data_IF_201564260077
#
_entry.id   IF_201564260077
#
_cell.length_a   1.000
_cell.length_b   1.000
_cell.length_c   1.000
_cell.angle_alpha   90.00
_cell.angle_beta   90.00
_cell.angle_gamma   90.00
#
_symmetry.space_group_name_H-M   'P 1'
#
loop_
_entity.id
_entity.type
_entity.pdbx_description
1 polymer ?
#
# COMPACT_ATOMS: atom_id res chain seq x y z
N UNK A 1 -4.92 -33.70 -16.66
CA UNK A 1 -6.06 -33.46 -15.33
C UNK A 1 -5.29 -33.46 -13.93
N UNK A 2 -4.56 -34.48 -14.03
CA UNK A 2 -3.47 -34.77 -12.67
C UNK A 2 -2.46 -33.33 -12.62
N UNK A 3 -1.79 -32.93 -13.49
CA UNK A 3 -0.95 -31.37 -13.41
C UNK A 3 -1.93 -30.23 -13.38
N UNK A 4 -2.75 -30.43 -13.39
CA UNK A 4 -3.96 -28.80 -12.93
C UNK A 4 -3.67 -28.97 -11.97
N UNK A 5 -4.25 -30.10 -11.56
CA UNK A 5 -4.77 -30.41 -10.00
C UNK A 5 -3.45 -30.48 -8.73
N UNK A 6 -2.08 -30.67 -9.04
CA UNK A 6 -0.93 -30.32 -8.15
C UNK A 6 -0.75 -29.07 -8.38
N UNK A 7 -0.68 -28.57 -9.42
CA UNK A 7 -0.63 -27.39 -9.58
C UNK A 7 -1.41 -26.01 -9.23
N UNK A 8 -2.19 -26.51 -8.75
CA UNK A 8 -3.37 -25.54 -8.15
C UNK A 8 -3.04 -25.87 -6.49
N UNK A 9 -2.74 -27.18 -6.41
CA UNK A 9 -2.22 -27.75 -4.58
C UNK A 9 -1.29 -26.41 -4.13
N UNK A 10 -0.14 -26.86 -4.96
CA UNK A 10 1.05 -25.92 -4.73
C UNK A 10 0.91 -24.44 -5.00
N UNK A 11 -0.10 -23.75 -5.55
CA UNK A 11 -0.41 -22.57 -5.49
C UNK A 11 -1.59 -22.12 -4.72
N UNK A 12 -1.98 -22.67 -3.73
CA UNK A 12 -2.71 -22.92 -2.71
C UNK A 12 -1.84 -22.81 -1.41
N UNK A 13 -1.27 -23.30 -1.11
CA UNK A 13 -0.42 -23.76 -0.45
C UNK A 13 0.81 -22.78 -0.12
N UNK A 14 0.86 -21.49 -1.15
CA UNK A 14 2.05 -20.59 -1.70
C UNK A 14 1.31 -19.33 -0.73
N UNK A 15 -0.15 -19.22 -1.80
CA UNK A 15 -1.13 -18.13 -1.14
C UNK A 15 -1.20 -18.24 0.55
N UNK A 16 -1.18 -19.24 1.04
CA UNK A 16 -1.46 -19.64 2.75
C UNK A 16 -0.25 -19.35 3.37
N UNK A 17 0.87 -19.52 2.87
CA UNK A 17 2.36 -19.22 3.59
C UNK A 17 2.11 -17.24 3.55
N UNK A 18 2.07 -17.34 2.34
CA UNK A 18 1.96 -15.77 2.16
C UNK A 18 1.31 -14.85 3.30
N UNK A 19 -0.33 -15.48 2.97
CA UNK A 19 -1.10 -14.89 4.06
C UNK A 19 -0.41 -14.76 5.25
N UNK A 20 -0.24 -16.10 5.99
CA UNK A 20 0.45 -16.20 7.34
C UNK A 20 1.71 -15.25 8.18
N UNK A 21 2.25 -14.99 6.92
CA UNK A 21 3.41 -13.91 7.51
C UNK A 21 2.86 -12.17 6.60
N UNK A 22 1.63 -12.19 6.43
CA UNK A 22 1.46 -11.04 6.18
C UNK A 22 0.96 -10.00 7.23
N UNK A 23 2.14 -8.94 7.66
CA UNK A 23 1.35 -8.23 8.33
C UNK A 23 1.06 -6.79 7.32
N UNK A 24 -0.07 -6.20 7.66
CA UNK A 24 -0.62 -4.92 6.61
C UNK A 24 -0.88 -3.59 7.45
N UNK A 25 -0.36 -3.85 8.83
CA UNK A 25 -0.14 -2.45 9.35
C UNK A 25 0.76 -1.51 9.07
N UNK A 26 1.85 -1.90 8.32
CA UNK A 26 2.88 -1.01 7.66
C UNK A 26 2.57 -0.17 6.61
N UNK A 27 1.35 -1.14 5.36
CA UNK A 27 1.00 -0.45 4.09
C UNK A 27 0.21 0.25 4.65
N UNK A 28 -0.89 0.28 5.63
CA UNK A 28 -1.51 1.06 6.03
C UNK A 28 -1.15 2.39 6.57
N UNK A 29 -0.37 2.09 7.31
CA UNK A 29 0.18 3.21 7.72
C UNK A 29 0.74 4.13 6.63
N UNK A 30 1.44 3.64 6.15
CA UNK A 30 2.30 4.37 4.25
C UNK A 30 0.85 4.89 3.51
N UNK A 31 -0.12 3.97 3.39
CA UNK A 31 -1.06 4.66 2.33
C UNK A 31 -1.54 5.83 3.17
N UNK A 32 -2.30 5.50 4.42
CA UNK A 32 -2.91 7.19 5.44
C UNK A 32 -1.80 8.60 5.48
N UNK A 33 -0.43 8.04 5.63
CA UNK A 33 0.52 9.24 5.40
C UNK A 33 0.52 9.59 3.74
N UNK A 34 0.42 8.84 3.01
CA UNK A 34 0.50 9.39 1.57
C UNK A 34 -0.62 10.09 1.19
N UNK A 35 -1.80 9.48 1.75
CA UNK A 35 -3.55 10.21 1.24
C UNK A 35 -3.53 11.89 2.43
N UNK A 36 -2.74 12.12 3.41
CA UNK A 36 -2.29 13.16 3.86
C UNK A 36 -1.68 14.33 3.02
N UNK A 37 -1.03 14.15 1.80
CA UNK A 37 -0.32 15.03 1.12
C UNK A 37 -1.02 14.89 -0.07
N UNK A 38 -2.64 15.92 0.26
CA UNK A 38 -3.25 16.29 -0.63
C UNK A 38 -2.64 17.58 -1.80
N UNK A 39 -1.75 17.98 -1.28
CA UNK A 39 -1.00 18.97 -2.18
C UNK A 39 -0.10 18.13 -3.19
N UNK A 40 0.07 16.83 -3.53
CA UNK A 40 1.15 16.15 -4.31
C UNK A 40 -0.20 15.49 -5.44
N UNK A 41 0.05 15.74 -6.63
CA UNK A 41 -0.54 14.95 -7.41
C UNK A 41 -0.54 13.31 -7.00
N UNK A 42 -2.12 12.92 -7.70
CA UNK A 42 -2.10 11.25 -7.23
C UNK A 42 -1.29 10.78 -7.58
N UNK A 43 -0.58 10.46 -9.13
CA UNK A 43 0.30 9.75 -8.70
C UNK A 43 1.55 9.87 -8.03
N UNK A 44 1.97 10.97 -7.80
CA UNK A 44 2.77 11.21 -6.75
C UNK A 44 2.25 10.74 -5.12
N UNK A 45 1.21 10.42 -4.97
CA UNK A 45 1.29 9.67 -3.66
C UNK A 45 1.32 8.45 -3.72
N UNK A 46 0.57 7.43 -4.86
CA UNK A 46 0.72 6.28 -4.92
C UNK A 46 2.16 6.02 -4.85
N UNK A 47 3.29 6.62 -6.04
CA UNK A 47 4.54 6.40 -5.66
C UNK A 47 5.18 6.51 -3.86
N UNK A 48 4.73 7.51 -3.37
CA UNK A 48 5.38 7.76 -1.94
C UNK A 48 4.31 6.68 -1.14
N UNK A 49 3.28 6.29 -1.16
CA UNK A 49 2.29 5.24 -0.66
C UNK A 49 3.54 3.54 -0.70
N UNK A 50 3.67 3.20 -1.96
CA UNK A 50 4.44 2.38 -2.29
C UNK A 50 5.80 2.25 -1.36
N UNK A 51 6.65 3.36 -1.60
CA UNK A 51 8.24 3.72 -0.78
C UNK A 51 7.86 3.64 -0.03
N UNK A 52 7.04 4.28 0.92
CA UNK A 52 6.36 3.99 2.79
C UNK A 52 6.72 2.67 3.18
N UNK A 53 5.39 1.97 2.24
CA UNK A 53 5.12 0.65 2.47
C UNK A 53 6.34 -0.08 2.84
N UNK A 54 6.95 -0.02 1.68
CA UNK A 54 8.76 -0.88 1.60
C UNK A 54 9.50 -0.51 2.41
N UNK A 55 9.45 0.45 2.95
CA UNK A 55 10.36 1.73 3.77
C UNK A 55 9.87 0.99 5.34
N UNK A 56 8.58 0.87 5.73
CA UNK A 56 7.63 0.41 6.75
C UNK A 56 8.12 -0.46 7.02
N UNK A 57 7.70 -1.80 5.73
CA UNK A 57 7.51 -3.46 5.91
C UNK A 57 9.15 -3.80 6.62
N UNK A 58 10.16 -3.26 5.88
CA UNK A 58 11.67 -3.30 6.50
C UNK A 58 11.75 -3.50 7.82
N UNK A 59 12.01 -1.69 8.50
CA UNK A 59 11.72 -1.44 8.95
C UNK A 59 10.71 -2.29 10.33
N UNK A 60 9.81 -2.45 10.16
CA UNK A 60 8.69 -2.93 11.55
C UNK A 60 9.28 -3.67 12.35
N UNK A 61 10.03 -4.99 11.75
CA UNK A 61 10.70 -5.85 13.17
C UNK A 61 11.48 -5.13 14.00
N UNK A 62 12.31 -3.94 13.69
CA UNK A 62 12.90 -3.18 14.82
C UNK A 62 11.99 -3.14 15.70
N UNK A 63 10.95 -2.50 15.65
CA UNK A 63 9.67 -2.08 16.71
C UNK A 63 9.88 -3.79 17.67
N UNK A 64 10.62 -4.45 17.08
CA UNK A 64 10.14 -6.14 17.99
C UNK A 64 11.51 -6.41 18.37
N UNK A 65 12.22 -5.32 18.27
CA UNK A 65 13.84 -5.62 18.56
C UNK A 65 14.30 -6.81 17.32
N UNK A 66 13.68 -7.08 16.42
CA UNK A 66 14.17 -8.54 15.31
C UNK A 66 14.73 -7.58 13.74
N UNK A 67 15.77 -8.20 13.34
CA UNK A 67 16.85 -7.86 12.39
C UNK A 67 15.79 -6.56 11.45
N UNK A 68 16.07 -5.85 10.63
CA UNK A 68 15.67 -5.52 9.79
C UNK A 68 15.13 -6.33 8.47
N UNK A 69 14.34 -6.70 8.10
CA UNK A 69 13.90 -7.62 6.69
C UNK A 69 14.23 -6.85 5.63
N UNK A 70 14.97 -7.13 4.45
CA UNK A 70 14.78 -7.11 3.25
C UNK A 70 14.20 -7.59 2.63
N UNK A 71 13.13 -6.90 1.55
CA UNK A 71 12.44 -7.55 0.91
C UNK A 71 13.14 -8.42 0.04
N UNK A 72 12.96 -9.42 -0.10
CA UNK A 72 13.52 -10.41 -1.24
C UNK A 72 11.96 -10.95 -2.06
N UNK A 73 12.65 -10.22 -3.60
CA UNK A 73 11.72 -10.36 -4.88
C UNK A 73 12.01 -11.90 -5.72
N UNK A 74 12.87 -12.28 -5.44
CA UNK A 74 13.23 -13.89 -5.75
C UNK A 74 12.24 -14.62 -5.12
N UNK A 75 11.52 -14.43 -4.03
CA UNK A 75 10.55 -15.64 -3.69
C UNK A 75 9.26 -15.24 -3.92
N UNK A 76 8.36 -15.86 -4.64
CA UNK A 76 6.90 -15.57 -4.76
C UNK A 76 6.00 -15.67 -3.81
N UNK A 77 6.09 -15.99 -2.25
CA UNK A 77 5.61 -15.28 -1.23
C UNK A 77 5.97 -14.02 -0.99
N UNK A 78 7.09 -13.43 -0.92
CA UNK A 78 7.32 -12.13 -0.64
C UNK A 78 6.65 -10.99 -1.99
N UNK A 79 6.10 -11.36 -2.93
CA UNK A 79 6.09 -10.89 -3.94
C UNK A 79 4.52 -10.51 -4.05
N UNK A 80 3.66 -11.48 -3.29
CA UNK A 80 2.77 -11.89 -3.24
C UNK A 80 2.03 -10.68 -1.88
N UNK A 81 2.86 -11.05 -0.94
CA UNK A 81 2.88 -10.62 0.43
C UNK A 81 2.72 -8.52 -0.14
N UNK A 82 3.78 -8.53 -0.78
CA UNK A 82 4.20 -6.81 -1.61
C UNK A 82 2.60 -6.49 -2.42
N UNK A 83 2.19 -7.34 -3.19
CA UNK A 83 1.18 -6.55 -3.73
C UNK A 83 -0.16 -6.28 -3.20
N UNK A 84 -0.48 -7.35 -2.15
CA UNK A 84 -1.25 -7.38 -1.25
C UNK A 84 -1.02 -5.80 -0.29
N UNK A 85 -0.09 -5.83 0.14
CA UNK A 85 0.40 -4.71 1.52
C UNK A 85 0.28 -3.70 0.19
N UNK A 86 0.99 -3.35 -1.63
CA UNK A 86 0.30 -2.36 -2.34
C UNK A 86 -1.21 -1.72 -2.44
N UNK A 87 -2.10 -3.07 -2.57
CA UNK A 87 -3.30 -2.85 -2.30
C UNK A 87 -3.84 -1.60 -1.36
N UNK A 88 -3.57 -2.46 -0.12
CA UNK A 88 -4.17 -1.64 0.87
C UNK A 88 -3.44 -0.02 1.26
N UNK A 89 -2.01 -0.20 0.96
CA UNK A 89 -1.40 1.15 0.89
C UNK A 89 -2.12 2.18 -0.21
N UNK A 90 -2.73 1.48 -1.46
CA UNK A 90 -3.40 2.55 -2.35
C UNK A 90 -5.03 2.73 -1.64
N UNK A 91 -5.40 2.10 -0.98
CA UNK A 91 -6.82 2.53 -0.68
C UNK A 91 -7.06 3.45 -0.18
N UNK A 92 -6.42 4.28 1.15
CA UNK A 92 -6.73 4.94 1.18
C UNK A 92 -6.17 6.89 0.41
N UNK A 93 -5.28 6.66 0.10
CA UNK A 93 -5.23 7.69 -1.57
C UNK A 93 -6.18 7.64 -2.09
N UNK A 94 -7.41 6.62 -2.90
CA UNK A 94 -8.08 6.79 -3.36
C UNK A 94 -9.55 7.43 -2.89
N UNK A 95 -9.61 6.65 -1.60
CA UNK A 95 -10.88 6.96 -0.57
C UNK A 95 -10.91 8.50 -0.61
N UNK A 96 -9.49 9.30 -0.25
CA UNK A 96 -9.31 11.04 -0.33
C UNK A 96 -9.76 11.49 -1.70
N UNK A 97 -9.61 10.90 -3.09
CA UNK A 97 -9.70 11.37 -4.35
C UNK A 97 -11.31 11.04 -4.52
N UNK A 98 -12.31 9.64 -4.32
CA UNK A 98 -13.33 9.65 -4.02
C UNK A 98 -14.25 10.62 -3.15
N UNK A 99 -13.88 10.75 -2.26
CA UNK A 99 -14.51 11.68 -1.28
C UNK A 99 -14.40 13.66 -1.71
N UNK A 100 -13.70 13.86 -2.71
CA UNK A 100 -13.40 14.96 -3.27
C UNK A 100 -12.69 16.13 -2.44
N UNK A 101 -11.75 15.06 -1.33
CA UNK A 101 -11.22 16.29 -0.86
C UNK A 101 -10.32 17.46 -0.89
N UNK A 102 -9.56 17.18 -2.25
CA UNK A 102 -9.02 18.02 -3.23
C UNK A 102 -10.02 19.11 -3.56
N UNK A 103 -11.20 18.58 -4.07
CA UNK A 103 -12.12 20.13 -4.60
C UNK A 103 -12.27 20.67 -3.23
N UNK A 104 -12.74 20.52 -2.35
CA UNK A 104 -12.76 21.26 -1.14
C UNK A 104 -11.89 21.88 -0.79
N UNK A 105 -10.41 21.83 -0.44
CA UNK A 105 -9.49 22.49 -0.34
C UNK A 105 -8.87 23.57 -1.55
N UNK A 106 -9.22 23.09 -3.09
CA UNK A 106 -8.86 24.22 -3.65
C UNK A 106 -10.02 25.43 -4.03
N UNK A 107 -11.34 24.82 -3.28
CA UNK A 107 -12.15 26.12 -3.44
C UNK A 107 -11.36 27.20 -2.29
N UNK A 108 -10.89 28.20 -2.92
CA UNK A 108 -9.88 29.36 -2.49
C UNK A 108 -11.41 30.53 -3.43
N UNK A 109 -11.70 31.51 -2.91
CA UNK A 109 -13.29 32.17 -2.97
C UNK A 109 -13.32 32.76 -3.78
N UNK A 110 -14.76 32.66 -4.30
CA UNK A 110 -15.78 33.41 -5.12
C UNK A 110 -14.84 35.07 -4.76
N UNK A 111 -13.85 35.77 -5.32
CA UNK A 111 -13.88 36.86 -5.86
C UNK A 111 -15.24 37.49 -6.49
N UNK A 112 -16.62 37.46 -5.47
CA UNK A 112 -17.30 39.05 -5.67
C UNK A 112 -16.54 40.12 -5.16
N UNK A 113 -15.97 40.63 -6.32
CA UNK A 113 -16.04 42.06 -6.12
C UNK A 113 -16.70 42.01 -7.94
N UNK A 114 -18.12 42.94 -7.86
CA UNK A 114 -18.41 44.52 -8.01
C UNK A 114 -17.53 44.94 -8.84
N UNK A 115 -17.44 45.19 -9.60
CA UNK A 115 -17.89 46.53 -10.29
C UNK A 115 -18.69 46.40 -12.04
#
# INVERSE_FOLDING_TARGET
>A
MTETLELYGLLSDLVEAALNGLNLWPALLAGVIAALLIWLPVAARLLVALCLTLVFSSLWPLLYSLPPLAPDFGEPEYSIQFALMALVAIGPVWLTEALGIRRLTQRKPRTSCIS
#
